data_IF_069147101570
#
_entry.id   IF_069147101570
#
_cell.length_a   1.000
_cell.length_b   1.000
_cell.length_c   1.000
_cell.angle_alpha   90.00
_cell.angle_beta   90.00
_cell.angle_gamma   90.00
#
_symmetry.space_group_name_H-M   'P 1'
#
loop_
_entity.id
_entity.type
_entity.pdbx_description
1 polymer ?
#
# COMPACT_ATOMS: atom_id res chain seq x y z
N UNK A 1 10.03 -2.03 17.85
CA UNK A 1 10.07 -1.61 16.48
C UNK A 1 8.69 -2.28 15.70
N UNK A 2 8.13 -1.78 15.11
CA UNK A 2 6.68 -2.37 13.65
C UNK A 2 7.63 -2.16 12.33
N UNK A 3 7.64 -3.58 12.04
CA UNK A 3 8.12 -3.64 10.76
C UNK A 3 7.36 -4.13 10.00
N UNK A 4 7.27 -3.46 8.99
CA UNK A 4 6.24 -3.23 7.81
C UNK A 4 6.88 -4.33 6.69
N UNK A 5 6.20 -5.24 5.97
CA UNK A 5 6.50 -6.24 4.70
C UNK A 5 5.69 -6.24 3.75
N UNK A 6 6.04 -5.86 2.80
CA UNK A 6 5.08 -6.02 1.33
C UNK A 6 5.26 -7.17 0.50
N UNK A 7 4.56 -8.13 0.18
CA UNK A 7 4.70 -8.73 -1.56
C UNK A 7 3.28 -8.35 -2.60
N UNK A 8 3.78 -8.59 -3.86
CA UNK A 8 4.71 -9.01 -4.08
C UNK A 8 6.06 -7.57 -4.34
N UNK A 9 7.41 -7.55 -4.88
CA UNK A 9 8.36 -6.34 -4.77
C UNK A 9 7.80 -5.34 -6.38
N UNK A 10 7.65 -6.46 -7.07
CA UNK A 10 6.98 -6.16 -8.79
C UNK A 10 6.26 -7.12 -9.24
N UNK A 11 4.46 -6.29 -9.63
CA UNK A 11 3.82 -6.79 -10.25
C UNK A 11 3.46 -6.47 -11.63
N UNK A 12 3.49 -7.43 -12.54
CA UNK A 12 3.44 -7.10 -13.91
C UNK A 12 2.09 -7.75 -14.56
N UNK A 13 0.71 -6.91 -14.46
CA UNK A 13 -0.34 -7.43 -15.34
C UNK A 13 -0.81 -6.87 -16.59
N UNK A 14 -1.61 -7.51 -17.45
CA UNK A 14 -2.47 -7.29 -18.11
C UNK A 14 -3.74 -6.06 -17.99
N UNK A 15 -4.17 -5.04 -17.85
CA UNK A 15 -5.08 -4.43 -18.13
C UNK A 15 -6.84 -4.85 -18.33
N UNK A 16 -7.55 -4.98 -16.83
CA UNK A 16 -8.58 -5.80 -16.65
C UNK A 16 -8.24 -6.70 -15.88
N UNK A 17 -7.16 -7.03 -15.65
CA UNK A 17 -6.96 -8.25 -14.39
C UNK A 17 -6.91 -7.58 -13.21
N UNK A 18 -6.78 -8.97 -12.25
CA UNK A 18 -7.40 -8.39 -10.59
C UNK A 18 -5.42 -8.62 -9.52
N UNK A 19 -5.08 -6.93 -9.50
CA UNK A 19 -4.06 -7.22 -8.97
C UNK A 19 -4.27 -7.33 -7.04
N UNK A 20 -3.77 -8.10 -6.65
CA UNK A 20 -3.29 -8.55 -5.07
C UNK A 20 -2.17 -8.07 -4.23
N UNK A 21 -1.85 -6.96 -3.71
CA UNK A 21 -0.71 -7.22 -2.65
C UNK A 21 -1.23 -7.16 -1.44
N UNK A 22 -0.25 -7.77 -0.60
CA UNK A 22 0.04 -8.37 0.80
C UNK A 22 0.87 -6.89 1.58
N UNK A 23 0.71 -6.83 2.77
CA UNK A 23 1.31 -6.43 3.96
C UNK A 23 1.29 -6.91 5.44
N UNK A 24 2.24 -7.37 5.50
CA UNK A 24 2.61 -8.12 6.90
C UNK A 24 3.43 -7.26 8.12
N UNK A 25 2.46 -6.99 9.28
CA UNK A 25 3.25 -6.06 10.04
C UNK A 25 3.52 -7.18 11.15
N UNK A 26 5.11 -6.62 12.09
CA UNK A 26 5.99 -7.76 12.80
C UNK A 26 4.93 -8.16 14.26
N UNK A 27 4.29 -7.38 14.31
CA UNK A 27 3.45 -7.56 15.47
C UNK A 27 1.92 -6.50 14.87
N UNK A 28 0.92 -6.98 15.62
CA UNK A 28 -0.64 -6.58 15.65
C UNK A 28 -0.66 -5.28 15.54
N UNK A 29 -1.39 -4.81 14.67
CA UNK A 29 -1.45 -3.35 14.34
C UNK A 29 -2.80 -2.71 14.40
N UNK A 30 -3.77 -4.05 15.18
CA UNK A 30 -5.23 -3.93 15.33
C UNK A 30 -5.42 -3.53 13.80
N UNK A 31 -6.46 -2.30 13.53
CA UNK A 31 -6.69 -1.85 11.73
C UNK A 31 -6.25 -0.90 11.31
N UNK A 32 -5.16 -0.53 12.35
CA UNK A 32 -4.38 0.38 11.97
C UNK A 32 -3.32 0.65 10.89
N UNK A 33 -3.93 0.63 10.26
CA UNK A 33 -3.06 0.66 8.55
C UNK A 33 -3.78 1.40 7.26
N UNK A 34 -3.14 1.96 6.47
CA UNK A 34 -3.41 2.96 5.16
C UNK A 34 -2.59 2.37 4.34
N UNK A 35 -2.82 2.67 3.01
CA UNK A 35 -2.44 2.54 1.64
C UNK A 35 -2.71 3.38 1.09
N UNK A 36 -1.43 3.66 0.31
CA UNK A 36 -1.03 4.90 -0.48
C UNK A 36 -0.70 4.33 -2.24
N UNK A 37 -1.33 4.50 -2.99
CA UNK A 37 -0.64 5.19 -4.45
C UNK A 37 0.59 6.05 -4.55
N UNK A 38 1.67 6.12 -5.32
CA UNK A 38 2.65 6.98 -5.62
C UNK A 38 3.06 7.26 -7.08
N UNK A 39 2.04 7.88 -7.72
CA UNK A 39 2.96 8.16 -9.05
C UNK A 39 3.98 9.17 -9.10
N UNK A 40 4.78 8.53 -10.28
CA UNK A 40 6.35 9.05 -10.80
C UNK A 40 6.06 11.10 -10.51
N UNK A 41 6.80 11.94 -9.75
CA UNK A 41 6.63 13.34 -9.47
C UNK A 41 5.42 13.32 -8.64
N UNK A 42 4.42 12.63 -8.57
CA UNK A 42 3.27 13.27 -7.68
C UNK A 42 3.65 12.87 -6.10
N UNK A 43 2.99 13.67 -5.14
CA UNK A 43 3.00 12.82 -3.29
C UNK A 43 2.13 11.92 -3.31
N UNK A 44 2.43 11.10 -2.45
CA UNK A 44 1.61 10.19 -2.20
C UNK A 44 -0.25 10.21 -1.83
N UNK A 45 -0.80 9.26 -2.22
CA UNK A 45 -2.14 9.67 -2.70
C UNK A 45 -2.50 8.24 -1.15
N UNK A 46 -3.91 8.94 -0.62
CA UNK A 46 -3.92 7.90 0.38
C UNK A 46 -5.13 7.29 -0.50
N UNK A 47 -5.31 5.81 0.07
CA UNK A 47 -6.07 4.54 -1.14
C UNK A 47 -7.13 4.52 -0.04
N UNK A 48 -7.04 3.46 0.65
CA UNK A 48 -7.47 2.84 2.00
C UNK A 48 -7.28 3.43 3.41
N UNK A 49 -7.80 3.23 4.53
CA UNK A 49 -7.21 3.77 5.98
C UNK A 49 -8.05 2.77 6.92
N UNK A 50 -7.54 2.71 7.89
CA UNK A 50 -8.44 1.47 8.44
C UNK A 50 -8.51 0.41 8.21
N UNK A 51 -7.68 -0.20 7.98
CA UNK A 51 -7.20 -1.54 6.99
C UNK A 51 -8.41 -1.56 5.40
N UNK A 52 -9.55 -0.83 5.72
CA UNK A 52 -10.41 -1.47 4.65
C UNK A 52 -11.13 -0.74 4.62
N UNK A 53 -11.48 1.22 5.09
CA UNK A 53 -12.22 2.00 4.48
C UNK A 53 -11.35 2.75 3.22
N UNK A 54 -12.25 2.82 2.09
CA UNK A 54 -11.60 3.85 0.92
C UNK A 54 -11.52 5.14 1.42
N UNK A 55 -10.72 5.64 1.20
CA UNK A 55 -11.06 7.45 1.02
C UNK A 55 -12.03 8.00 -0.20
N UNK A 56 -12.06 9.02 0.54
CA UNK A 56 -12.87 10.05 -0.92
C UNK A 56 -12.36 9.62 -2.12
N UNK A 57 -13.03 10.16 -3.09
CA UNK A 57 -12.75 10.27 -4.50
C UNK A 57 -11.59 8.35 -5.06
N UNK A 58 -11.51 7.60 -4.53
CA UNK A 58 -10.57 6.67 -5.09
C UNK A 58 -11.95 5.75 -5.67
N UNK A 59 -11.56 5.34 -6.66
CA UNK A 59 -12.60 4.31 -7.51
C UNK A 59 -12.74 3.22 -6.98
N UNK A 60 -14.28 2.71 -7.05
CA UNK A 60 -14.62 1.12 -6.45
C UNK A 60 -13.97 -0.10 -6.61
N UNK A 61 -13.33 -0.13 -7.63
CA UNK A 61 -12.19 -1.20 -7.82
C UNK A 61 -11.11 -1.78 -6.67
N UNK A 62 -10.67 -0.21 -5.92
CA UNK A 62 -9.95 -0.45 -4.76
C UNK A 62 -10.43 -0.84 -3.82
N UNK A 63 -9.81 -2.20 -2.94
CA UNK A 63 -10.61 -2.41 -1.68
C UNK A 63 -9.37 -3.05 -0.95
N UNK A 64 -9.48 -2.79 0.43
CA UNK A 64 -8.49 -3.24 1.54
C UNK A 64 -9.08 -4.21 2.11
N UNK A 65 -8.06 -5.13 2.73
CA UNK A 65 -8.86 -6.15 4.02
C UNK A 65 -8.11 -6.26 4.87
N UNK A 66 -8.00 -7.02 6.03
CA UNK A 66 -6.74 -7.63 6.89
C UNK A 66 -7.32 -6.91 8.51
N UNK A 67 -6.27 -7.77 9.15
CA UNK A 67 -6.14 -7.11 10.70
C UNK A 67 -5.29 -7.61 11.12
N UNK A 68 -4.65 -7.10 12.79
CA UNK A 68 -3.81 -7.47 13.33
C UNK A 68 -2.20 -7.46 12.54
N UNK A 69 -1.90 -8.36 11.94
CA UNK A 69 -0.56 -8.73 11.29
C UNK A 69 -0.92 -8.65 10.04
N UNK A 70 -1.66 -9.37 9.32
CA UNK A 70 -2.04 -9.56 7.79
C UNK A 70 -2.53 -8.71 7.10
N UNK A 71 -2.45 -7.69 6.15
CA UNK A 71 -3.69 -7.11 5.06
C UNK A 71 -3.61 -7.23 3.44
N UNK A 72 -4.34 -6.84 3.03
CA UNK A 72 -4.49 -6.64 1.68
C UNK A 72 -4.83 -5.39 0.99
N UNK A 73 -4.41 -4.85 0.21
CA UNK A 73 -4.98 -4.47 -0.99
C UNK A 73 -5.61 -5.14 -2.07
N UNK A 74 -6.47 -4.99 -2.85
CA UNK A 74 -6.85 -5.49 -4.12
C UNK A 74 -7.16 -4.41 -4.96
N UNK A 75 -7.19 -4.64 -6.12
CA UNK A 75 -7.91 -3.84 -7.58
C UNK A 75 -8.30 -5.22 -8.40
N UNK A 76 -9.59 -4.62 -7.94
CA UNK A 76 -10.56 -5.62 -8.87
C UNK A 76 -10.42 -5.67 -10.54
N UNK A 77 -9.97 -4.38 -11.41
CA UNK A 77 -9.92 -4.57 -12.52
C UNK A 77 -8.34 -3.78 -13.09
N UNK A 78 -7.36 -3.96 -13.08
CA UNK A 78 -6.32 -3.05 -13.11
C UNK A 78 -6.90 -1.91 -14.07
N UNK A 79 -6.48 -0.47 -14.36
CA UNK A 79 -6.23 0.51 -15.61
C UNK A 79 -5.10 0.90 -15.66
N UNK A 80 -4.89 1.39 -17.06
CA UNK A 80 -3.70 2.22 -17.40
C UNK A 80 -2.97 3.33 -16.12
N UNK A 81 -3.80 4.24 -15.36
CA UNK A 81 -3.95 5.27 -14.57
C UNK A 81 -3.57 4.46 -12.81
N UNK A 82 -3.56 2.91 -12.97
CA UNK A 82 -3.18 2.53 -11.50
C UNK A 82 -1.92 2.25 -11.86
N UNK A 83 -1.15 2.19 -12.76
CA UNK A 83 0.55 1.90 -12.56
C UNK A 83 0.90 3.13 -11.96
N UNK A 84 1.92 2.44 -10.72
CA UNK A 84 2.05 3.25 -10.02
C UNK A 84 3.32 2.33 -8.61
N UNK A 85 3.80 3.25 -7.81
CA UNK A 85 4.42 2.54 -6.54
C UNK A 85 3.33 2.87 -5.61
N UNK A 86 2.84 1.53 -4.67
CA UNK A 86 1.84 0.99 -3.42
C UNK A 86 2.68 0.76 -2.62
N UNK A 87 2.16 1.27 -1.38
CA UNK A 87 3.08 0.84 0.09
C UNK A 87 1.70 1.38 1.25
N UNK A 88 2.06 0.48 2.12
CA UNK A 88 1.13 0.07 3.46
C UNK A 88 2.30 1.08 4.55
N UNK A 89 1.36 1.52 5.01
CA UNK A 89 1.70 2.28 6.70
C UNK A 89 1.27 1.97 7.84
N UNK A 90 1.46 1.51 8.64
CA UNK A 90 1.01 1.66 10.32
C UNK A 90 0.42 2.92 10.98
N UNK A 91 -0.64 3.13 10.86
CA UNK A 91 -0.73 4.96 11.65
C UNK A 91 -1.17 4.17 13.29
N UNK A 92 0.53 5.36 13.48
CA UNK A 92 0.63 5.17 14.79
C UNK A 92 -0.19 6.04 15.49
N UNK A 93 -0.29 5.53 16.75
CA UNK A 93 -1.18 6.77 17.58
C UNK A 93 0.22 7.00 18.38
N UNK A 94 0.63 8.27 18.38
CA UNK A 94 2.43 8.98 18.59
C UNK A 94 2.32 8.77 19.83
N UNK A 95 3.56 8.44 20.18
CA UNK A 95 3.96 8.45 21.89
C UNK A 95 5.08 9.86 21.60
N UNK A 96 4.93 11.16 21.74
CA UNK A 96 6.51 12.03 21.19
C UNK A 96 7.04 11.38 21.64
N UNK A 97 8.96 11.32 21.47
CA UNK A 97 9.86 11.78 21.74
C UNK A 97 11.08 11.63 21.18
N UNK A 98 11.94 13.03 20.22
CA UNK A 98 12.65 12.34 19.42
C UNK A 98 12.37 12.81 17.83
N UNK A 99 12.61 13.63 17.45
CA UNK A 99 13.23 13.86 15.68
C UNK A 99 14.29 12.72 16.33
N UNK A 100 14.23 11.69 15.65
CA UNK A 100 15.83 11.13 15.34
C UNK A 100 15.89 11.42 13.98
N UNK A 101 16.51 12.89 13.54
CA UNK A 101 17.08 12.82 12.13
C UNK A 101 17.86 11.16 11.68
N UNK A 102 17.22 10.91 10.29
CA UNK A 102 17.93 9.66 10.48
C UNK A 102 17.69 8.29 11.24
N UNK A 103 16.48 7.91 11.34
CA UNK A 103 16.34 6.28 10.89
C UNK A 103 15.93 6.91 9.52
N UNK A 104 16.79 6.01 8.39
CA UNK A 104 16.32 6.12 6.90
C UNK A 104 15.56 4.42 7.39
N UNK A 105 13.80 4.88 7.36
CA UNK A 105 13.13 4.18 7.10
C UNK A 105 13.27 3.92 5.38
N UNK A 106 13.93 3.16 4.99
CA UNK A 106 13.85 2.32 4.01
C UNK A 106 12.92 2.18 3.89
N UNK A 107 11.53 2.91 2.94
CA UNK A 107 10.64 1.92 2.89
C UNK A 107 10.91 0.40 2.24
N UNK A 108 10.52 -0.65 3.31
CA UNK A 108 11.12 -1.97 2.83
C UNK A 108 9.84 -2.32 1.72
N UNK A 109 10.50 -2.01 0.81
CA UNK A 109 9.59 -2.38 -0.59
C UNK A 109 8.91 -1.81 -0.95
N UNK A 110 8.80 -0.88 -2.15
CA UNK A 110 7.98 -0.49 -3.11
C UNK A 110 7.35 -1.93 -4.00
N UNK A 111 6.47 -1.67 -4.07
CA UNK A 111 5.64 -2.64 -5.45
C UNK A 111 5.73 -1.63 -6.46
N UNK A 112 6.64 -2.05 -7.58
CA UNK A 112 6.66 -1.08 -8.56
C UNK A 112 5.20 -1.98 -9.72
N UNK A 113 4.52 -1.47 -10.15
CA UNK A 113 3.88 -1.83 -11.05
C UNK A 113 4.80 -1.42 -12.15
N UNK A 114 4.52 -2.87 -13.34
CA UNK A 114 5.09 -2.29 -14.74
C UNK A 114 3.90 -2.36 -15.33
N UNK A 115 2.89 -2.26 -16.27
CA UNK A 115 2.44 -2.51 -17.05
C UNK A 115 3.10 -3.26 -18.39
N UNK A 116 2.49 -4.82 -18.81
CA UNK A 116 2.97 -5.69 -19.63
C UNK A 116 2.03 -4.91 -20.92
N UNK A 117 2.81 -4.59 -22.01
CA UNK A 117 1.81 -4.41 -23.40
C UNK A 117 1.70 -5.52 -23.92
N UNK A 118 0.41 -5.70 -24.68
CA UNK A 118 0.21 -6.84 -25.36
C UNK A 118 0.95 -6.20 -27.04
N UNK A 119 0.93 -7.89 -27.43
CA UNK A 119 1.96 -7.92 -28.90
C UNK A 119 1.17 -7.34 -29.80
#
# INVERSE_FOLDING_TARGET
>A
EIVMTQSPATLSLSPGERATLSCRASQSVSSRLAWYQQKPGQPPRLLIYGASSRATGIPDRFSGSGSGTDFTLTISSLEPEDVAVYFCQQESNWSHTVIQHETKTRPSVFTRFYQLLPL
#
